data_IF_374174307256
#
_entry.id   IF_374174307256
#
_cell.length_a   1.000
_cell.length_b   1.000
_cell.length_c   1.000
_cell.angle_alpha   90.00
_cell.angle_beta   90.00
_cell.angle_gamma   90.00
#
_symmetry.space_group_name_H-M   'P 1'
#
loop_
_entity.id
_entity.type
_entity.pdbx_description
1 polymer ?
#
# COMPACT_ATOMS: atom_id res chain seq x y z
N UNK A 1 -54.54 7.15 46.81
CA UNK A 1 -53.09 7.72 47.55
C UNK A 1 -52.53 8.72 47.27
N UNK A 2 -52.69 9.67 48.69
CA UNK A 2 -51.72 10.70 48.27
C UNK A 2 -50.38 10.78 47.86
N UNK A 3 -49.81 12.04 47.23
CA UNK A 3 -48.62 11.93 46.58
C UNK A 3 -47.55 11.24 47.44
N UNK A 4 -48.04 11.81 49.08
CA UNK A 4 -46.54 11.82 50.03
C UNK A 4 -46.60 10.04 50.31
N UNK A 5 -47.68 9.37 49.96
CA UNK A 5 -47.70 7.66 49.88
C UNK A 5 -46.97 7.23 49.19
N UNK A 6 -46.98 7.64 47.73
CA UNK A 6 -45.88 6.96 46.46
C UNK A 6 -44.80 7.37 46.69
N UNK A 7 -44.53 8.66 47.35
CA UNK A 7 -42.88 9.35 47.42
C UNK A 7 -42.47 7.86 48.58
N UNK A 8 -43.44 7.65 49.45
CA UNK A 8 -42.18 6.84 50.60
C UNK A 8 -42.50 5.64 49.94
N UNK A 9 -43.51 5.29 49.42
CA UNK A 9 -43.13 3.89 48.90
C UNK A 9 -42.27 3.55 47.67
N UNK A 10 -42.16 4.71 47.01
CA UNK A 10 -40.64 4.69 45.95
C UNK A 10 -39.29 4.26 46.67
N UNK A 11 -39.26 5.31 47.93
CA UNK A 11 -38.43 5.66 48.67
C UNK A 11 -37.98 3.90 49.13
N UNK A 12 -38.92 3.42 50.17
CA UNK A 12 -38.84 1.95 50.31
C UNK A 12 -38.40 0.29 49.17
N UNK A 13 -39.27 1.31 47.67
CA UNK A 13 -38.12 0.08 46.86
C UNK A 13 -37.16 0.73 46.30
N UNK A 14 -36.61 2.40 46.60
CA UNK A 14 -35.39 2.37 46.41
C UNK A 14 -34.16 1.75 47.58
N UNK A 15 -34.29 1.64 48.56
CA UNK A 15 -34.02 1.47 49.40
C UNK A 15 -34.00 -0.43 49.50
N UNK A 16 -34.77 -0.75 49.12
CA UNK A 16 -34.79 -2.60 48.52
C UNK A 16 -33.92 -2.69 47.74
N UNK A 17 -34.12 -2.23 46.37
CA UNK A 17 -33.03 -2.32 45.41
C UNK A 17 -31.70 -2.05 45.72
N UNK A 18 -31.62 -1.08 46.56
CA UNK A 18 -30.11 -0.75 46.89
C UNK A 18 -29.49 -1.81 48.20
N UNK A 19 -30.37 -2.74 48.75
CA UNK A 19 -29.80 -3.74 49.37
C UNK A 19 -29.65 -4.76 48.55
N UNK A 20 -30.84 -5.30 47.76
CA UNK A 20 -30.41 -5.94 46.73
C UNK A 20 -28.96 -6.37 46.01
N UNK A 21 -28.74 -4.75 45.33
CA UNK A 21 -27.65 -4.40 44.91
C UNK A 21 -26.36 -4.08 45.61
N UNK A 22 -26.57 -4.50 46.37
CA UNK A 22 -25.35 -4.88 47.95
C UNK A 22 -24.75 -6.39 47.63
N UNK A 23 -26.31 -7.13 47.94
CA UNK A 23 -25.72 -8.55 47.69
C UNK A 23 -25.32 -9.05 46.59
N UNK A 24 -25.78 -8.94 45.38
CA UNK A 24 -25.15 -8.81 44.22
C UNK A 24 -23.73 -8.36 44.02
N UNK A 25 -23.53 -7.63 44.24
CA UNK A 25 -21.98 -7.16 44.62
C UNK A 25 -21.05 -7.96 45.53
N UNK A 26 -21.64 -8.51 46.69
CA UNK A 26 -21.09 -9.21 47.25
C UNK A 26 -20.93 -10.67 46.69
N UNK A 27 -21.92 -11.18 45.71
CA UNK A 27 -21.77 -12.20 45.03
C UNK A 27 -20.99 -12.79 44.01
N UNK A 28 -21.00 -11.32 43.39
CA UNK A 28 -19.40 -11.21 42.17
C UNK A 28 -18.54 -11.39 42.78
N UNK A 29 -18.02 -10.43 43.47
CA UNK A 29 -17.27 -10.67 44.48
C UNK A 29 -16.33 -12.21 45.01
N UNK A 30 -17.23 -12.99 45.34
CA UNK A 30 -16.74 -14.30 45.97
C UNK A 30 -17.18 -15.16 44.78
N UNK A 31 -17.64 -14.83 43.36
CA UNK A 31 -17.27 -15.65 42.47
C UNK A 31 -16.28 -15.15 41.42
N UNK A 32 -15.64 -14.15 41.59
CA UNK A 32 -14.80 -13.94 41.16
C UNK A 32 -13.43 -13.86 42.28
N UNK A 33 -13.38 -14.19 43.04
CA UNK A 33 -12.08 -15.14 43.83
C UNK A 33 -12.65 -16.06 43.61
N UNK A 34 -13.52 -16.99 43.89
CA UNK A 34 -13.64 -18.64 43.30
C UNK A 34 -12.67 -18.82 41.65
N UNK A 35 -13.10 -17.77 41.25
CA UNK A 35 -12.42 -18.05 39.81
C UNK A 35 -10.94 -18.06 39.62
N UNK A 36 -10.30 -16.93 40.54
CA UNK A 36 -8.88 -16.47 40.54
C UNK A 36 -8.16 -17.91 41.66
N UNK A 37 -9.15 -18.37 42.59
CA UNK A 37 -8.45 -20.18 43.01
C UNK A 37 -8.40 -21.04 41.90
N UNK A 38 -9.53 -20.96 41.24
CA UNK A 38 -9.50 -22.28 40.06
C UNK A 38 -8.44 -21.96 39.40
N UNK A 39 -8.25 -20.49 39.04
CA UNK A 39 -7.07 -20.26 37.70
C UNK A 39 -5.86 -20.62 38.52
N UNK A 40 -5.22 -20.66 39.71
CA UNK A 40 -4.33 -21.05 40.19
C UNK A 40 -4.26 -22.07 40.88
N UNK A 41 -5.34 -22.81 41.19
CA UNK A 41 -5.04 -24.63 41.76
C UNK A 41 -5.00 -24.84 39.97
N UNK A 42 -4.89 -24.63 38.74
CA UNK A 42 -4.46 -25.53 37.74
C UNK A 42 -3.10 -25.34 37.77
N UNK A 43 -1.90 -24.47 38.49
CA UNK A 43 -0.81 -24.50 38.40
C UNK A 43 0.34 -25.06 39.42
N UNK A 44 -0.20 -26.12 40.34
CA UNK A 44 0.53 -27.20 40.77
C UNK A 44 1.34 -27.85 39.39
N UNK A 45 2.33 -27.98 39.75
CA UNK A 45 3.19 -28.96 39.05
C UNK A 45 2.95 -30.13 38.50
N UNK A 46 1.79 -30.72 37.55
CA UNK A 46 1.77 -31.59 37.17
C UNK A 46 2.94 -32.27 36.80
N UNK A 47 3.56 -33.53 37.87
CA UNK A 47 4.24 -34.61 36.93
C UNK A 47 3.51 -35.51 36.06
N UNK A 48 3.67 -35.11 35.41
CA UNK A 48 3.15 -36.15 33.42
C UNK A 48 3.63 -37.62 34.30
N UNK A 49 2.41 -37.81 34.12
CA UNK A 49 1.81 -39.25 34.28
C UNK A 49 2.06 -39.46 32.56
N UNK A 50 3.87 -39.98 32.69
CA UNK A 50 3.49 -40.35 30.52
C UNK A 50 2.80 -41.83 30.53
N UNK A 51 1.16 -41.19 30.70
CA UNK A 51 0.47 -42.06 29.37
C UNK A 51 1.21 -41.92 28.16
N UNK A 52 1.69 -42.57 27.94
CA UNK A 52 1.97 -42.78 26.05
C UNK A 52 0.96 -42.86 25.31
N UNK A 53 0.56 -41.92 25.21
CA UNK A 53 -0.04 -41.45 24.18
C UNK A 53 0.58 -41.30 22.82
N UNK A 54 0.46 -42.13 21.82
CA UNK A 54 1.26 -42.10 20.72
C UNK A 54 1.28 -40.56 19.92
N UNK A 55 2.61 -39.50 20.36
CA UNK A 55 2.42 -38.43 19.22
C UNK A 55 2.43 -38.91 17.80
N UNK A 56 1.91 -37.80 17.34
CA UNK A 56 2.16 -37.26 15.74
C UNK A 56 1.31 -37.80 14.89
N UNK A 57 0.79 -39.01 14.19
CA UNK A 57 0.37 -39.52 13.49
C UNK A 57 -0.95 -39.02 12.95
N UNK A 58 -1.71 -38.09 13.45
CA UNK A 58 -3.03 -38.10 13.38
C UNK A 58 -3.22 -36.46 12.76
N UNK A 59 -2.09 -35.41 12.73
CA UNK A 59 -1.65 -34.10 12.09
C UNK A 59 -1.32 -34.59 10.93
N UNK A 60 -0.28 -35.53 10.47
CA UNK A 60 0.37 -35.46 9.21
C UNK A 60 -0.74 -36.19 8.43
N UNK A 61 -1.34 -37.26 8.42
CA UNK A 61 -2.49 -37.67 7.51
C UNK A 61 -4.20 -37.04 7.45
N UNK A 62 -4.23 -35.79 8.59
CA UNK A 62 -5.25 -35.03 7.99
C UNK A 62 -4.33 -33.83 7.60
N UNK A 63 -3.30 -33.40 7.66
CA UNK A 63 -2.95 -32.19 6.35
C UNK A 63 -2.88 -33.39 5.00
N UNK A 64 -2.08 -34.24 5.06
CA UNK A 64 -1.56 -35.03 3.73
C UNK A 64 -3.16 -35.22 3.11
N UNK A 65 -4.37 -35.90 4.03
CA UNK A 65 -5.62 -36.18 3.34
C UNK A 65 -6.80 -35.08 3.36
N UNK A 66 -6.55 -33.97 3.86
CA UNK A 66 -7.34 -33.12 3.91
C UNK A 66 -7.13 -31.86 3.27
N UNK A 67 -5.92 -31.44 3.36
CA UNK A 67 -5.02 -30.13 2.41
C UNK A 67 -4.29 -30.57 1.41
N UNK A 68 -3.68 -31.74 1.20
CA UNK A 68 -2.37 -32.07 0.13
C UNK A 68 -3.03 -32.51 -0.75
N UNK A 69 -4.20 -33.99 -0.57
CA UNK A 69 -4.77 -34.49 -1.52
C UNK A 69 -5.66 -33.79 -2.32
N UNK A 70 -6.59 -33.23 -1.93
CA UNK A 70 -7.20 -32.32 -2.71
C UNK A 70 -6.91 -31.29 -3.80
N UNK A 71 -6.08 -30.60 -3.23
CA UNK A 71 -5.04 -29.30 -3.72
C UNK A 71 -4.31 -30.21 -5.32
N UNK A 72 -3.84 -31.33 -4.54
CA UNK A 72 -3.29 -32.08 -5.67
C UNK A 72 -4.13 -32.75 -6.86
N UNK A 73 -5.01 -32.79 -6.30
CA UNK A 73 -6.25 -33.18 -7.42
C UNK A 73 -7.16 -32.73 -8.01
N UNK A 74 -7.01 -31.14 -7.61
CA UNK A 74 -7.82 -30.31 -8.36
C UNK A 74 -6.35 -29.80 -9.19
N UNK A 75 -5.31 -29.66 -8.86
CA UNK A 75 -4.23 -29.16 -9.58
C UNK A 75 -4.06 -30.16 -10.82
N UNK A 76 -3.96 -32.30 -10.50
CA UNK A 76 -3.90 -32.53 -11.53
C UNK A 76 -4.90 -32.27 -12.31
N UNK A 77 -6.10 -32.56 -11.95
CA UNK A 77 -7.22 -32.49 -12.77
C UNK A 77 -7.62 -30.99 -13.92
N UNK A 78 -7.34 -29.59 -12.98
CA UNK A 78 -7.38 -28.56 -13.99
C UNK A 78 -6.29 -28.45 -15.23
N UNK A 79 -5.05 -29.39 -15.04
CA UNK A 79 -3.64 -29.63 -16.03
C UNK A 79 -4.51 -30.70 -16.93
N UNK A 80 -4.87 -31.83 -16.43
CA UNK A 80 -5.40 -32.78 -17.32
C UNK A 80 -6.41 -32.34 -18.49
N UNK A 81 -7.17 -31.19 -17.75
CA UNK A 81 -8.26 -30.43 -18.47
C UNK A 81 -8.01 -29.72 -19.39
N UNK A 82 -6.74 -28.99 -18.68
CA UNK A 82 -6.23 -28.02 -19.88
C UNK A 82 -5.36 -28.50 -20.93
N UNK A 83 -4.72 -29.60 -20.74
CA UNK A 83 -4.49 -30.41 -21.81
C UNK A 83 -4.95 -31.17 -22.64
N UNK A 84 -6.10 -31.55 -22.28
CA UNK A 84 -7.07 -32.16 -23.12
C UNK A 84 -8.41 -31.24 -24.22
N UNK A 85 -8.37 -29.96 -23.26
CA UNK A 85 -8.56 -28.91 -24.08
C UNK A 85 -7.62 -27.84 -25.27
N UNK A 86 -6.63 -28.28 -24.90
CA UNK A 86 -5.18 -27.87 -25.85
C UNK A 86 -5.13 -28.88 -26.97
N UNK A 87 -4.95 -30.22 -26.64
CA UNK A 87 -5.27 -31.39 -27.81
C UNK A 87 -5.84 -31.18 -28.32
N UNK A 88 -7.22 -30.83 -28.11
CA UNK A 88 -8.88 -30.51 -28.97
C UNK A 88 -8.60 -29.78 -30.07
N UNK A 89 -7.46 -28.73 -29.32
CA UNK A 89 -7.32 -27.41 -30.18
C UNK A 89 -6.46 -27.62 -31.48
N UNK A 90 -5.12 -28.39 -31.01
CA UNK A 90 -4.69 -28.75 -32.06
C UNK A 90 -4.79 -29.42 -32.70
N UNK A 91 -5.24 -31.02 -32.49
CA UNK A 91 -5.91 -31.58 -33.55
C UNK A 91 -7.62 -31.15 -34.13
N UNK A 92 -7.92 -29.64 -34.08
CA UNK A 92 -9.00 -28.99 -34.92
C UNK A 92 -10.29 -30.30 -34.22
N UNK A 93 -10.23 -30.77 -33.51
CA UNK A 93 -11.16 -32.34 -33.06
C UNK A 93 -12.81 -30.67 -32.60
N UNK A 94 -12.52 -29.65 -32.11
CA UNK A 94 -13.59 -28.63 -31.92
C UNK A 94 -13.45 -27.21 -32.66
N UNK A 95 -14.36 -27.19 -33.52
CA UNK A 95 -14.38 -25.94 -34.64
C UNK A 95 -14.13 -24.69 -33.66
N UNK A 96 -13.34 -23.21 -34.40
CA UNK A 96 -13.20 -22.08 -33.51
C UNK A 96 -14.59 -21.37 -33.31
N UNK A 97 -15.47 -21.41 -33.49
CA UNK A 97 -16.73 -20.72 -32.95
C UNK A 97 -17.21 -21.92 -31.85
N UNK A 98 -17.27 -23.16 -31.56
CA UNK A 98 -17.41 -24.36 -30.24
C UNK A 98 -16.53 -23.63 -29.24
N UNK A 99 -15.01 -23.67 -29.65
CA UNK A 99 -14.55 -23.06 -28.60
C UNK A 99 -14.71 -21.96 -27.49
N UNK A 100 -15.22 -20.95 -28.33
CA UNK A 100 -15.45 -19.54 -27.48
C UNK A 100 -16.96 -19.88 -27.33
N UNK A 101 -17.98 -20.60 -27.82
CA UNK A 101 -19.23 -20.87 -27.40
C UNK A 101 -19.18 -21.62 -26.08
N UNK A 102 -18.45 -22.58 -26.12
CA UNK A 102 -18.23 -23.55 -25.04
C UNK A 102 -17.87 -22.72 -23.72
N UNK A 103 -16.67 -21.94 -23.91
CA UNK A 103 -15.88 -21.22 -22.79
C UNK A 103 -16.85 -20.42 -22.39
N UNK A 104 -17.68 -19.34 -23.36
CA UNK A 104 -18.53 -18.78 -22.61
C UNK A 104 -19.82 -19.15 -21.91
N UNK A 105 -20.35 -20.47 -22.41
CA UNK A 105 -21.25 -21.30 -21.88
C UNK A 105 -20.58 -21.26 -20.15
N UNK A 106 -19.15 -22.13 -20.01
CA UNK A 106 -18.76 -22.25 -18.84
C UNK A 106 -18.66 -21.15 -18.19
N UNK A 107 -18.32 -19.87 -18.56
CA UNK A 107 -18.58 -18.88 -17.89
C UNK A 107 -19.34 -18.18 -17.21
N UNK A 108 -20.77 -18.42 -18.48
CA UNK A 108 -22.28 -17.91 -17.91
C UNK A 108 -22.50 -19.39 -16.59
N UNK A 109 -22.38 -20.59 -16.66
CA UNK A 109 -22.57 -21.51 -15.61
C UNK A 109 -22.28 -20.98 -14.65
N UNK A 110 -20.57 -20.88 -14.12
CA UNK A 110 -19.66 -20.76 -13.27
C UNK A 110 -20.22 -18.81 -12.40
N UNK A 111 -20.91 -18.30 -13.39
CA UNK A 111 -21.58 -17.16 -12.92
C UNK A 111 -23.13 -17.35 -11.87
N UNK A 112 -23.83 -18.08 -12.75
CA UNK A 112 -24.88 -18.60 -12.38
C UNK A 112 -24.86 -19.46 -10.79
N UNK A 113 -23.52 -20.67 -10.65
CA UNK A 113 -23.27 -21.20 -9.69
C UNK A 113 -22.87 -20.08 -8.31
N UNK A 114 -22.08 -19.13 -8.74
CA UNK A 114 -21.75 -18.56 -7.73
C UNK A 114 -23.15 -17.48 -7.52
N UNK A 115 -24.21 -16.83 -7.92
CA UNK A 115 -25.01 -16.47 -7.80
C UNK A 115 -26.35 -17.24 -6.98
N UNK A 116 -26.28 -18.46 -6.78
CA UNK A 116 -27.25 -19.63 -6.05
C UNK A 116 -26.59 -20.00 -5.14
N UNK A 117 -25.22 -19.66 -4.76
CA UNK A 117 -24.33 -20.25 -3.75
C UNK A 117 -24.13 -19.09 -2.57
N UNK A 118 -24.55 -17.57 -3.22
CA UNK A 118 -24.47 -16.48 -2.06
C UNK A 118 -24.99 -16.52 -1.33
N UNK A 119 -26.06 -17.15 -0.78
CA UNK A 119 -27.26 -17.45 -0.12
C UNK A 119 -26.38 -18.23 1.57
N UNK A 120 -25.36 -18.96 1.15
CA UNK A 120 -25.06 -20.39 2.04
C UNK A 120 -23.34 -19.72 2.01
N UNK A 121 -22.71 -19.77 1.16
CA UNK A 121 -21.18 -19.90 0.72
C UNK A 121 -21.12 -18.43 0.66
N UNK A 122 -21.05 -17.28 1.08
CA UNK A 122 -20.83 -15.86 0.69
C UNK A 122 -19.06 -15.94 -0.28
N UNK A 123 -18.58 -16.63 1.03
CA UNK A 123 -16.89 -16.35 0.47
C UNK A 123 -16.48 -17.10 -0.60
N UNK A 124 -17.31 -18.36 -0.89
CA UNK A 124 -17.00 -19.25 -2.14
C UNK A 124 -17.76 -18.66 -3.07
N UNK A 125 -18.41 -18.21 -3.08
CA UNK A 125 -19.59 -17.87 -4.05
C UNK A 125 -18.56 -16.27 -4.56
N UNK A 126 -18.28 -15.68 -4.02
CA UNK A 126 -17.04 -14.56 -4.67
C UNK A 126 -16.09 -15.20 -5.53
N UNK A 127 -15.46 -16.04 -4.92
CA UNK A 127 -13.95 -16.16 -5.46
C UNK A 127 -14.70 -17.01 -6.92
N UNK A 128 -15.95 -17.85 -7.17
CA UNK A 128 -16.21 -17.97 -8.34
C UNK A 128 -16.75 -17.42 -9.17
N UNK A 129 -17.65 -16.57 -8.82
CA UNK A 129 -17.92 -15.10 -9.25
C UNK A 129 -16.86 -14.63 -10.06
N UNK A 130 -15.60 -14.39 -9.67
CA UNK A 130 -14.11 -13.26 -10.09
C UNK A 130 -13.52 -14.41 -10.97
N UNK A 131 -13.43 -15.87 -11.40
CA UNK A 131 -13.50 -16.59 -11.46
C UNK A 131 -14.22 -16.86 -13.06
N UNK A 132 -15.55 -16.53 -12.69
CA UNK A 132 -16.84 -16.54 -13.89
C UNK A 132 -16.18 -15.15 -14.58
N UNK A 133 -15.85 -14.24 -14.20
CA UNK A 133 -15.63 -12.91 -14.59
C UNK A 133 -14.34 -12.86 -15.61
N UNK A 134 -13.46 -13.38 -15.07
CA UNK A 134 -12.12 -13.71 -15.82
C UNK A 134 -12.27 -14.86 -16.98
N UNK A 135 -13.25 -15.82 -16.95
CA UNK A 135 -13.16 -16.73 -17.86
C UNK A 135 -13.75 -15.37 -19.26
N UNK A 136 -14.71 -14.80 -18.33
CA UNK A 136 -15.90 -14.18 -20.06
C UNK A 136 -15.02 -12.92 -20.36
N UNK A 137 -13.93 -12.27 -19.97
CA UNK A 137 -13.12 -11.37 -20.07
C UNK A 137 -11.80 -12.05 -21.19
N UNK A 138 -11.38 -13.47 -20.59
CA UNK A 138 -10.47 -13.95 -21.54
C UNK A 138 -11.36 -14.81 -22.70
N UNK A 139 -12.27 -15.37 -22.89
CA UNK A 139 -12.71 -15.44 -23.95
C UNK A 139 -13.57 -14.43 -24.55
N UNK A 140 -13.84 -13.20 -24.10
CA UNK A 140 -14.25 -12.18 -24.83
C UNK A 140 -12.75 -12.08 -25.73
N UNK A 141 -11.39 -11.92 -25.11
CA UNK A 141 -10.12 -11.00 -25.73
C UNK A 141 -10.05 -12.55 -27.18
N UNK A 142 -10.18 -13.29 -26.28
CA UNK A 142 -9.85 -14.92 -27.56
C UNK A 142 -10.42 -14.31 -28.86
N UNK A 143 -11.97 -14.46 -28.50
CA UNK A 143 -12.77 -13.99 -29.99
C UNK A 143 -12.63 -12.78 -30.92
N UNK A 144 -12.03 -11.80 -29.96
CA UNK A 144 -11.60 -10.83 -30.38
C UNK A 144 -10.55 -10.81 -31.23
N UNK A 145 -8.75 -10.88 -30.69
CA UNK A 145 -8.03 -11.32 -31.55
C UNK A 145 -7.20 -12.53 -31.88
N UNK A 146 -7.99 -13.45 -31.61
CA UNK A 146 -7.31 -14.76 -32.13
C UNK A 146 -8.50 -15.15 -33.21
N UNK A 147 -9.74 -15.34 -33.30
CA UNK A 147 -10.84 -15.65 -33.88
C UNK A 147 -11.60 -14.67 -34.71
N UNK A 148 -11.18 -13.46 -34.66
CA UNK A 148 -11.85 -12.26 -35.07
C UNK A 148 -13.47 -11.80 -35.60
N UNK A 149 -14.00 -13.25 -34.47
CA UNK A 149 -15.69 -13.21 -34.15
C UNK A 149 -16.18 -11.45 -33.54
N UNK A 150 -15.60 -10.81 -33.14
CA UNK A 150 -16.18 -9.34 -32.56
C UNK A 150 -15.36 -8.06 -33.35
N UNK A 151 -16.13 -6.89 -33.46
CA UNK A 151 -15.18 -5.72 -33.97
C UNK A 151 -14.69 -5.46 -32.71
N UNK A 152 -13.84 -4.60 -32.69
CA UNK A 152 -13.53 -3.41 -31.26
C UNK A 152 -14.34 -2.60 -30.51
N UNK A 153 -15.38 -1.96 -31.84
CA UNK A 153 -16.91 -1.52 -30.68
C UNK A 153 -17.20 -2.46 -29.55
N UNK A 154 -17.25 -3.15 -30.36
CA UNK A 154 -18.40 -4.92 -29.55
C UNK A 154 -17.67 -4.77 -28.40
N UNK A 155 -16.24 -5.89 -28.59
CA UNK A 155 -15.43 -5.94 -27.73
C UNK A 155 -15.08 -5.33 -26.78
N UNK A 156 -14.87 -4.31 -26.77
CA UNK A 156 -14.52 -2.78 -25.97
C UNK A 156 -16.11 -2.93 -25.07
N UNK A 157 -16.86 -2.52 -25.74
CA UNK A 157 -18.80 -2.73 -24.65
C UNK A 157 -18.64 -3.71 -24.22
N UNK A 158 -18.15 -4.83 -24.81
CA UNK A 158 -18.93 -6.15 -23.78
C UNK A 158 -17.97 -6.25 -22.20
N UNK A 159 -16.53 -5.82 -22.82
CA UNK A 159 -15.59 -5.76 -21.52
C UNK A 159 -15.73 -4.74 -20.60
N UNK A 160 -16.58 -3.69 -21.22
CA UNK A 160 -16.60 -2.36 -20.12
C UNK A 160 -17.98 -3.27 -19.15
N UNK A 161 -19.31 -3.26 -20.03
CA UNK A 161 -19.85 -4.27 -19.15
C UNK A 161 -19.78 -5.13 -18.17
N UNK A 162 -19.03 -6.17 -18.42
CA UNK A 162 -18.52 -7.30 -17.46
C UNK A 162 -18.06 -6.22 -16.52
N UNK A 163 -16.92 -5.08 -16.49
CA UNK A 163 -16.14 -4.03 -15.43
C UNK A 163 -16.99 -4.19 -14.76
N UNK A 164 -18.28 -2.98 -15.44
CA UNK A 164 -18.96 -2.74 -14.72
C UNK A 164 -20.03 -3.72 -13.87
N UNK A 165 -20.42 -4.84 -14.89
CA UNK A 165 -21.18 -5.80 -13.61
C UNK A 165 -20.49 -6.37 -12.73
N UNK A 166 -19.10 -6.27 -12.70
CA UNK A 166 -18.05 -6.44 -11.77
C UNK A 166 -18.02 -5.93 -10.81
N UNK A 167 -18.04 -4.61 -10.58
CA UNK A 167 -17.64 -3.13 -9.26
C UNK A 167 -19.26 -3.29 -8.98
N UNK A 168 -20.19 -3.35 -9.52
CA UNK A 168 -21.52 -3.52 -8.56
C UNK A 168 -21.58 -4.70 -8.09
N UNK A 169 -21.50 -6.05 -8.49
CA UNK A 169 -21.45 -6.98 -7.60
C UNK A 169 -20.80 -6.56 -6.51
N UNK A 170 -19.19 -6.26 -6.84
CA UNK A 170 -18.42 -6.05 -5.95
C UNK A 170 -18.75 -5.39 -4.40
N UNK A 171 -19.50 -4.27 -5.34
CA UNK A 171 -20.21 -3.23 -4.07
C UNK A 171 -21.61 -4.29 -3.06
N UNK A 172 -22.13 -4.96 -3.61
CA UNK A 172 -23.44 -5.86 -3.66
C UNK A 172 -22.72 -6.79 -2.64
N UNK A 173 -22.17 -7.47 -2.85
CA UNK A 173 -21.43 -8.50 -1.75
C UNK A 173 -20.11 -7.56 -0.78
N UNK A 174 -20.53 -6.55 -1.17
CA UNK A 174 -19.14 -6.00 0.10
C UNK A 174 -18.10 -6.35 0.50
N UNK A 175 -17.63 -7.31 -0.82
CA UNK A 175 -15.74 -7.61 -0.82
C UNK A 175 -15.19 -7.11 -1.82
N UNK A 176 -13.97 -6.60 -1.33
CA UNK A 176 -12.85 -5.82 -1.97
C UNK A 176 -12.37 -6.79 -2.95
N UNK A 177 -11.98 -8.11 -2.42
CA UNK A 177 -11.37 -9.50 -3.36
C UNK A 177 -12.22 -9.30 -4.82
N UNK A 178 -13.37 -9.05 -5.16
CA UNK A 178 -14.21 -9.13 -5.99
C UNK A 178 -13.64 -7.64 -6.60
N UNK A 179 -13.37 -6.54 -6.33
CA UNK A 179 -13.42 -5.75 -6.55
C UNK A 179 -11.67 -5.18 -7.36
N UNK A 180 -10.69 -6.05 -6.68
CA UNK A 180 -9.36 -6.11 -6.95
C UNK A 180 -8.90 -6.90 -8.01
N UNK A 181 -9.92 -7.82 -8.32
CA UNK A 181 -10.27 -8.76 -9.61
C UNK A 181 -10.79 -8.62 -10.89
N UNK A 182 -11.48 -7.20 -10.62
CA UNK A 182 -12.62 -6.59 -11.41
C UNK A 182 -11.17 -5.59 -12.15
N UNK A 183 -10.17 -4.45 -11.17
CA UNK A 183 -9.63 -4.18 -11.52
C UNK A 183 -8.82 -4.58 -12.76
N UNK A 184 -8.19 -5.58 -12.02
CA UNK A 184 -6.60 -6.60 -13.17
C UNK A 184 -8.06 -6.54 -14.42
N UNK A 185 -8.87 -6.99 -14.49
CA UNK A 185 -9.70 -7.54 -15.64
C UNK A 185 -9.58 -6.03 -16.42
N UNK A 186 -9.95 -4.49 -15.87
CA UNK A 186 -10.30 -3.25 -16.23
C UNK A 186 -8.75 -2.82 -17.08
N UNK A 187 -7.60 -3.07 -15.97
CA UNK A 187 -6.32 -2.66 -16.25
C UNK A 187 -5.80 -2.72 -17.52
N UNK A 188 -6.25 -4.55 -17.65
CA UNK A 188 -6.14 -5.37 -18.97
C UNK A 188 -6.55 -5.12 -19.99
N UNK A 189 -7.61 -4.52 -20.00
CA UNK A 189 -8.53 -4.60 -21.80
C UNK A 189 -7.80 -3.58 -22.29
N UNK A 190 -7.18 -2.40 -22.03
CA UNK A 190 -5.78 -1.44 -23.31
C UNK A 190 -4.81 -2.53 -24.07
N UNK A 191 -4.52 -3.11 -23.07
CA UNK A 191 -3.59 -4.60 -23.73
C UNK A 191 -4.01 -5.11 -24.34
N UNK A 192 -5.51 -5.53 -24.47
CA UNK A 192 -5.99 -6.51 -24.64
C UNK A 192 -6.92 -6.61 -25.72
N UNK A 193 -7.12 -5.15 -25.99
CA UNK A 193 -7.81 -4.72 -27.20
C UNK A 193 -7.06 -3.77 -28.12
N UNK A 194 -6.13 -3.52 -27.93
CA UNK A 194 -5.16 -1.96 -28.38
C UNK A 194 -4.52 -2.83 -29.56
N UNK A 195 -5.05 -2.05 -30.59
CA UNK A 195 -3.73 -2.71 -32.18
C UNK A 195 -2.99 -1.45 -32.27
N UNK A 196 -3.58 -0.14 -31.84
CA UNK A 196 -2.72 1.20 -32.47
C UNK A 196 -1.84 1.14 -30.94
N UNK A 197 -0.18 0.32 -31.21
CA UNK A 197 -0.10 0.54 -29.31
C UNK A 197 1.02 1.98 -29.28
N UNK A 198 0.83 2.92 -30.25
CA UNK A 198 1.55 4.14 -30.21
C UNK A 198 0.41 5.31 -29.83
N UNK A 199 -0.51 5.23 -29.48
CA UNK A 199 -1.52 6.18 -29.32
C UNK A 199 -1.58 6.17 -27.61
N UNK A 200 -0.21 6.75 -26.67
CA UNK A 200 -0.38 6.87 -25.56
C UNK A 200 -1.86 7.86 -24.96
N UNK A 201 -2.02 8.78 -25.65
CA UNK A 201 -3.25 9.66 -25.29
C UNK A 201 -4.27 8.57 -25.00
N UNK A 202 -4.88 7.76 -25.62
CA UNK A 202 -6.09 6.77 -25.59
C UNK A 202 -6.07 5.92 -24.32
N UNK A 203 -4.04 5.53 -24.26
CA UNK A 203 -4.34 4.08 -23.38
C UNK A 203 -4.70 4.91 -21.91
N UNK A 204 -3.66 6.08 -21.31
CA UNK A 204 -3.93 7.02 -20.33
C UNK A 204 -5.32 7.19 -20.03
N UNK A 205 -5.99 7.80 -21.22
CA UNK A 205 -7.13 8.73 -21.17
C UNK A 205 -8.06 7.31 -20.17
N UNK A 206 -7.78 6.46 -20.91
CA UNK A 206 -8.34 5.21 -20.37
C UNK A 206 -8.41 4.65 -18.95
N UNK A 207 -6.78 4.63 -18.60
CA UNK A 207 -6.89 4.35 -17.08
C UNK A 207 -6.81 5.45 -16.20
N UNK A 208 -6.87 6.70 -16.47
CA UNK A 208 -7.35 7.50 -15.98
C UNK A 208 -8.99 7.60 -15.08
N UNK A 209 -10.05 7.43 -16.13
CA UNK A 209 -11.25 7.35 -16.12
C UNK A 209 -11.40 5.77 -15.11
N UNK A 210 -10.87 4.81 -15.30
CA UNK A 210 -10.75 3.33 -14.34
C UNK A 210 -10.15 3.93 -13.19
N UNK A 211 -8.77 4.32 -12.77
CA UNK A 211 -8.86 4.99 -11.50
C UNK A 211 -9.74 6.16 -10.91
N UNK A 212 -10.76 7.25 -11.34
CA UNK A 212 -11.58 7.76 -10.70
C UNK A 212 -12.68 7.07 -10.69
N UNK A 213 -12.72 5.99 -11.23
CA UNK A 213 -13.97 4.95 -10.41
C UNK A 213 -13.32 3.95 -9.55
N UNK A 214 -11.91 3.51 -9.34
CA UNK A 214 -11.51 2.87 -8.51
C UNK A 214 -11.56 3.68 -6.91
N UNK A 215 -10.96 5.14 -7.31
CA UNK A 215 -10.74 6.24 -6.35
C UNK A 215 -12.02 6.44 -5.25
N UNK A 216 -13.50 6.67 -6.22
CA UNK A 216 -14.99 7.05 -5.72
C UNK A 216 -15.05 5.65 -5.04
N UNK A 217 -15.01 4.45 -5.32
CA UNK A 217 -15.06 2.86 -4.46
C UNK A 217 -14.51 2.44 -3.59
N UNK A 218 -13.14 2.97 -3.47
CA UNK A 218 -11.81 3.31 -2.05
C UNK A 218 -12.88 4.26 -1.07
N UNK A 219 -12.93 5.46 -1.57
CA UNK A 219 -13.25 6.46 -0.18
C UNK A 219 -14.89 5.35 0.25
N UNK A 220 -15.57 5.17 -0.92
CA UNK A 220 -17.37 5.04 -0.73
C UNK A 220 -17.29 4.09 0.60
N UNK A 221 -16.20 2.52 0.07
CA UNK A 221 -16.49 1.69 0.83
C UNK A 221 -14.76 1.43 1.83
N UNK A 222 -14.08 2.04 2.04
CA UNK A 222 -13.03 2.12 3.07
C UNK A 222 -12.09 1.26 2.07
N UNK A 223 -12.06 0.74 1.12
CA UNK A 223 -11.01 -0.41 0.23
C UNK A 223 -9.88 0.43 0.30
N UNK A 224 -9.11 0.47 1.63
CA UNK A 224 -7.75 1.06 0.94
C UNK A 224 -6.86 0.44 0.27
N UNK A 225 -6.60 -0.81 0.38
CA UNK A 225 -5.63 -1.86 -0.33
C UNK A 225 -6.50 -1.61 -2.12
N UNK A 226 -7.47 -1.01 -2.37
CA UNK A 226 -7.73 -0.47 -4.39
C UNK A 226 -6.84 0.58 -4.49
N UNK A 227 -7.07 1.80 -3.72
CA UNK A 227 -6.33 2.31 -4.05
C UNK A 227 -4.92 2.32 -4.17
N UNK A 228 -4.28 1.41 -3.35
CA UNK A 228 -3.14 1.38 -3.63
C UNK A 228 -2.72 0.44 -4.52
N UNK A 229 -3.70 -0.38 -5.05
CA UNK A 229 -3.52 -1.30 -6.12
C UNK A 229 -3.25 -0.47 -7.57
N UNK A 230 -4.24 0.36 -7.17
CA UNK A 230 -4.50 1.41 -8.64
C UNK A 230 -2.86 2.50 -8.66
N UNK A 231 -2.98 2.87 -7.63
CA UNK A 231 -1.06 3.64 -7.43
C UNK A 231 -0.23 2.37 -8.21
N UNK A 232 0.05 1.89 -7.85
CA UNK A 232 1.29 0.37 -8.20
C UNK A 232 1.10 0.47 -9.32
N UNK A 233 -0.16 -0.23 -9.78
CA UNK A 233 0.01 -0.66 -11.37
C UNK A 233 -0.35 0.96 -12.12
N UNK A 234 -0.93 2.25 -12.03
CA UNK A 234 -0.66 3.30 -12.83
C UNK A 234 0.48 3.79 -13.12
N UNK A 235 1.26 3.76 -12.14
CA UNK A 235 2.69 4.19 -11.64
C UNK A 235 3.79 3.11 -12.64
N UNK A 236 3.54 2.42 -12.38
CA UNK A 236 4.27 0.94 -13.01
C UNK A 236 3.93 1.01 -14.74
N UNK A 237 2.93 0.91 -14.98
CA UNK A 237 2.33 1.16 -16.74
C UNK A 237 3.12 3.16 -17.12
N UNK A 238 2.93 3.91 -16.06
CA UNK A 238 3.54 5.07 -16.71
C UNK A 238 5.14 4.92 -17.10
N UNK A 239 5.67 4.58 -15.75
CA UNK A 239 6.92 4.19 -16.03
C UNK A 239 7.83 3.30 -17.33
N UNK A 240 7.15 2.32 -17.20
CA UNK A 240 7.42 1.40 -18.32
C UNK A 240 7.52 1.98 -19.96
N UNK A 241 5.83 2.22 -19.92
CA UNK A 241 5.99 3.11 -21.13
C UNK A 241 6.96 4.40 -21.22
N UNK A 242 6.95 5.29 -20.14
CA UNK A 242 8.18 6.13 -19.86
C UNK A 242 9.32 6.03 -20.26
N UNK A 243 9.82 4.49 -20.47
CA UNK A 243 11.18 4.01 -19.70
C UNK A 243 11.51 3.22 -21.67
N UNK A 244 10.58 2.94 -21.88
CA UNK A 244 10.54 1.52 -23.40
C UNK A 244 9.50 2.40 -24.47
N UNK A 245 8.72 3.73 -24.48
CA UNK A 245 8.38 4.02 -25.59
C UNK A 245 8.16 5.45 -25.57
N UNK A 246 8.26 6.36 -24.76
CA UNK A 246 8.26 7.41 -24.32
C UNK A 246 9.19 8.34 -25.61
N UNK A 247 8.49 9.61 -26.34
CA UNK A 247 9.49 10.15 -26.99
C UNK A 247 9.42 11.50 -27.03
N UNK A 248 10.21 12.77 -27.31
CA UNK A 248 9.77 13.98 -27.12
C UNK A 248 8.50 14.58 -27.30
N UNK A 249 8.22 14.29 -28.47
CA UNK A 249 6.34 14.06 -28.94
C UNK A 249 5.76 14.02 -27.79
N UNK A 250 5.94 12.96 -27.25
CA UNK A 250 4.63 12.15 -26.18
C UNK A 250 4.84 13.64 -24.63
N UNK A 251 5.48 14.32 -24.75
CA UNK A 251 6.15 15.87 -23.34
C UNK A 251 4.94 16.39 -22.37
N UNK A 252 3.75 16.78 -23.67
CA UNK A 252 2.60 17.33 -22.84
C UNK A 252 1.78 16.20 -21.94
N UNK A 253 1.78 14.93 -22.89
CA UNK A 253 1.09 13.78 -22.38
C UNK A 253 1.71 13.11 -21.26
N UNK A 254 2.97 13.03 -21.33
CA UNK A 254 3.79 12.71 -19.87
C UNK A 254 3.80 13.97 -18.83
N UNK A 255 3.54 15.07 -19.11
CA UNK A 255 3.07 15.89 -17.93
C UNK A 255 1.89 15.76 -17.20
N UNK A 256 1.18 15.70 -18.05
CA UNK A 256 -0.72 15.71 -17.80
C UNK A 256 -0.75 14.80 -17.15
N UNK A 257 -0.10 13.17 -17.45
CA UNK A 257 -0.68 12.16 -16.69
C UNK A 257 0.09 12.14 -15.39
N UNK A 258 1.21 12.56 -15.48
CA UNK A 258 2.47 12.44 -14.53
C UNK A 258 1.81 13.23 -13.02
N UNK A 259 0.93 14.47 -13.48
CA UNK A 259 0.71 15.64 -12.81
C UNK A 259 -0.82 15.08 -12.20
N UNK A 260 -1.90 14.32 -13.54
CA UNK A 260 -2.92 13.63 -12.99
C UNK A 260 -2.71 12.84 -12.04
N UNK A 261 -2.09 11.22 -11.95
CA UNK A 261 -2.02 10.27 -11.56
C UNK A 261 -1.59 11.21 -9.76
N UNK A 262 -0.56 11.46 -9.89
CA UNK A 262 -0.26 12.46 -8.49
C UNK A 262 -1.12 13.14 -7.41
N UNK A 263 -2.05 13.91 -8.50
CA UNK A 263 -3.01 14.41 -7.74
C UNK A 263 -4.32 13.38 -7.45
N UNK A 264 -4.69 12.64 -8.26
CA UNK A 264 -5.69 11.54 -7.72
C UNK A 264 -5.29 10.83 -7.06
N UNK A 265 -4.17 10.12 -6.33
CA UNK A 265 -3.98 9.30 -6.33
C UNK A 265 -3.23 10.32 -4.46
N UNK A 266 -3.04 11.60 -3.96
CA UNK A 266 -3.03 12.13 -2.90
C UNK A 266 -4.36 12.67 -2.18
N UNK A 267 -5.39 12.68 -3.28
CA UNK A 267 -6.80 13.20 -3.04
C UNK A 267 -7.49 11.63 -2.41
N UNK A 268 -6.68 10.39 -3.26
CA UNK A 268 -7.42 9.45 -2.40
C UNK A 268 -7.36 9.17 -0.84
N UNK A 269 -5.58 9.67 -1.06
CA UNK A 269 -4.89 9.36 0.23
C UNK A 269 -6.06 10.54 1.72
N UNK A 270 -6.06 11.38 1.21
CA UNK A 270 -6.46 12.52 2.26
C UNK A 270 -7.49 12.72 2.07
N UNK A 271 -8.36 11.94 1.49
CA UNK A 271 -9.78 12.50 1.28
C UNK A 271 -10.52 11.60 2.42
N UNK A 272 -9.91 10.69 3.18
CA UNK A 272 -10.37 10.11 4.35
C UNK A 272 -10.12 10.89 5.85
N UNK A 273 -9.03 11.53 5.52
CA UNK A 273 -9.10 12.52 7.06
C UNK A 273 -9.97 13.89 6.63
N UNK A 274 -10.03 14.57 5.07
CA UNK A 274 -10.74 15.64 5.22
C UNK A 274 -12.27 15.31 5.18
N UNK A 275 -12.94 14.59 4.51
CA UNK A 275 -13.94 14.03 4.74
C UNK A 275 -14.80 13.44 5.79
N UNK A 276 -14.03 12.38 6.21
CA UNK A 276 -14.52 11.92 7.70
C UNK A 276 -13.74 11.62 8.98
N UNK A 277 -12.85 12.78 8.83
CA UNK A 277 -12.15 13.16 10.36
C UNK A 277 -11.17 12.09 10.52
N UNK A 278 -11.22 10.88 10.06
CA UNK A 278 -10.46 9.81 10.44
C UNK A 278 -9.02 10.07 10.22
N UNK A 279 -8.13 9.78 11.23
CA UNK A 279 -6.53 9.64 11.71
C UNK A 279 -5.67 9.02 10.24
N UNK A 280 -4.62 9.58 9.91
CA UNK A 280 -4.12 9.40 8.46
C UNK A 280 -3.34 7.83 9.10
N UNK A 281 -3.49 5.99 8.91
CA UNK A 281 -2.56 4.78 8.96
C UNK A 281 -1.52 4.90 8.67
N UNK A 282 -0.65 4.33 9.07
CA UNK A 282 0.96 3.85 8.64
C UNK A 282 0.63 3.43 6.95
N UNK A 283 -0.49 3.04 6.51
CA UNK A 283 -0.71 2.32 4.95
C UNK A 283 -0.80 3.52 4.35
N UNK A 284 -1.60 4.73 4.94
CA UNK A 284 -1.68 5.59 3.75
C UNK A 284 -0.50 6.71 3.98
N UNK A 285 0.31 6.97 5.02
CA UNK A 285 1.69 7.63 4.62
C UNK A 285 2.33 6.37 4.03
N UNK A 286 2.27 5.34 3.67
CA UNK A 286 3.04 4.52 2.91
C UNK A 286 3.06 5.22 1.28
N UNK A 287 1.68 5.20 1.17
CA UNK A 287 0.92 5.58 -0.09
C UNK A 287 1.05 6.97 -0.41
N UNK A 288 1.37 8.19 0.22
CA UNK A 288 2.03 8.87 -0.24
C UNK A 288 3.50 8.63 -0.49
N UNK A 289 4.28 8.41 0.11
CA UNK A 289 5.44 7.99 -0.49
C UNK A 289 5.77 7.50 -1.23
N UNK A 290 5.11 6.08 -1.89
CA UNK A 290 5.20 5.82 -3.14
C UNK A 290 4.59 6.44 -3.79
N UNK A 291 4.14 7.53 -3.53
CA UNK A 291 2.96 8.12 -4.96
C UNK A 291 4.41 9.61 -5.08
N UNK A 292 5.08 10.03 -3.98
CA UNK A 292 5.97 11.15 -4.21
C UNK A 292 7.35 10.37 -5.05
N UNK A 293 7.65 9.41 -4.81
CA UNK A 293 8.51 8.33 -5.40
C UNK A 293 8.61 8.47 -6.50
N UNK A 294 6.79 8.08 -7.10
CA UNK A 294 6.36 7.87 -8.65
C UNK A 294 6.52 8.75 -9.23
N UNK A 295 6.08 10.09 -8.60
CA UNK A 295 6.53 11.02 -9.02
C UNK A 295 7.70 11.61 -9.55
N UNK A 296 9.06 11.10 -9.09
CA UNK A 296 10.37 11.63 -8.97
C UNK A 296 11.03 10.58 -10.07
N UNK A 297 10.60 9.36 -10.12
CA UNK A 297 10.94 8.69 -11.35
C UNK A 297 10.33 9.08 -12.51
N UNK A 298 9.10 9.43 -12.61
CA UNK A 298 7.71 9.71 -13.82
C UNK A 298 9.10 11.42 -14.49
N UNK A 299 9.10 12.17 -13.33
CA UNK A 299 9.68 13.34 -13.78
C UNK A 299 11.06 13.24 -14.13
N UNK A 300 11.62 12.40 -14.07
CA UNK A 300 13.13 12.25 -14.68
C UNK A 300 13.34 11.44 -15.93
N UNK A 301 12.27 10.61 -15.97
CA UNK A 301 12.02 10.25 -17.78
C UNK A 301 11.55 11.37 -18.66
N UNK A 302 10.39 12.11 -17.84
CA UNK A 302 9.62 13.32 -18.78
C UNK A 302 10.67 14.20 -19.02
N UNK A 303 11.27 14.71 -17.95
CA UNK A 303 12.22 15.85 -18.35
C UNK A 303 13.76 15.79 -18.56
N UNK A 304 13.98 14.02 -18.68
CA UNK A 304 15.51 13.67 -19.03
C UNK A 304 15.63 12.88 -19.82
N UNK A 305 14.50 12.95 -21.09
CA UNK A 305 14.65 11.92 -22.28
C UNK A 305 15.28 12.51 -22.84
N UNK A 306 16.80 11.80 -23.70
CA UNK A 306 18.08 12.06 -24.55
C UNK A 306 18.96 12.49 -23.85
N UNK A 307 18.95 13.17 -22.35
CA UNK A 307 19.64 13.34 -21.62
C UNK A 307 19.32 13.55 -20.05
N UNK A 308 19.33 12.18 -19.93
CA UNK A 308 19.30 11.80 -17.97
C UNK A 308 20.46 12.54 -16.96
N UNK A 309 21.69 12.83 -17.64
CA UNK A 309 22.47 13.40 -16.90
C UNK A 309 21.97 15.16 -16.66
N UNK A 310 21.66 15.76 -17.08
CA UNK A 310 21.65 17.24 -17.24
C UNK A 310 20.50 17.76 -16.38
N UNK A 311 19.02 17.28 -16.69
CA UNK A 311 18.18 17.36 -15.61
C UNK A 311 17.47 17.05 -14.29
N UNK A 312 19.12 16.34 -14.40
CA UNK A 312 19.31 15.61 -12.88
C UNK A 312 18.81 16.75 -11.50
N UNK A 313 19.77 18.04 -11.40
CA UNK A 313 19.91 18.70 -10.42
C UNK A 313 18.30 19.69 -10.66
N UNK A 314 17.94 20.10 -11.51
CA UNK A 314 16.76 21.11 -11.57
C UNK A 314 15.50 19.88 -11.20
N UNK A 315 15.21 18.83 -11.99
CA UNK A 315 14.30 17.76 -11.55
C UNK A 315 14.35 17.85 -10.18
N UNK A 316 15.01 17.42 -9.62
CA UNK A 316 14.97 17.15 -7.83
C UNK A 316 14.94 18.16 -7.38
N UNK A 317 15.34 19.51 -7.54
CA UNK A 317 15.63 20.96 -6.52
C UNK A 317 13.56 21.01 -6.82
N UNK A 318 13.12 20.94 -8.17
CA UNK A 318 11.58 21.54 -8.20
C UNK A 318 10.91 20.44 -7.33
N UNK A 319 11.18 19.13 -7.11
CA UNK A 319 10.85 18.02 -6.72
C UNK A 319 10.32 18.53 -5.09
N UNK A 320 12.24 18.87 -5.02
CA UNK A 320 11.53 19.69 -3.55
C UNK A 320 11.07 20.37 -2.86
N UNK A 321 10.88 21.47 -3.52
CA UNK A 321 9.78 22.23 -3.80
C UNK A 321 8.70 21.75 -3.58
N UNK A 322 8.01 21.07 -4.24
CA UNK A 322 6.88 20.37 -4.28
C UNK A 322 6.36 19.88 -2.96
N UNK A 323 6.96 18.77 -2.89
CA UNK A 323 7.15 18.29 -1.30
C UNK A 323 7.33 19.71 -0.01
N UNK A 324 8.55 20.47 0.03
CA UNK A 324 8.23 21.59 0.91
C UNK A 324 6.84 21.98 1.03
N UNK A 325 6.31 23.02 -0.07
CA UNK A 325 5.23 22.80 -0.43
C UNK A 325 4.08 22.44 0.54
N UNK A 326 4.67 21.18 -0.05
CA UNK A 326 3.13 19.59 0.90
C UNK A 326 3.18 19.88 2.24
N UNK A 327 4.43 19.69 3.04
CA UNK A 327 4.99 20.13 4.25
C UNK A 327 4.20 20.92 4.88
N UNK A 328 4.24 22.46 4.45
CA UNK A 328 3.85 23.71 4.83
C UNK A 328 2.13 23.64 4.90
N UNK A 329 1.76 22.74 3.76
CA UNK A 329 0.31 23.02 3.53
C UNK A 329 0.04 21.68 4.79
N UNK A 330 0.20 20.86 5.03
CA UNK A 330 -0.12 19.93 5.60
C UNK A 330 0.31 20.45 7.04
N UNK A 331 0.87 21.41 7.84
CA UNK A 331 1.12 22.19 8.92
C UNK A 331 -0.29 22.91 8.97
N UNK A 332 -0.42 23.49 8.15
CA UNK A 332 -1.73 24.57 8.00
C UNK A 332 -3.12 23.41 8.22
N UNK A 333 -3.46 22.96 7.26
CA UNK A 333 -4.69 22.29 7.42
C UNK A 333 -4.63 20.38 7.46
N UNK A 334 -3.54 20.53 8.10
CA UNK A 334 -4.24 19.00 8.91
C UNK A 334 -2.77 19.19 10.46
N UNK A 335 -2.91 20.08 11.04
CA UNK A 335 -2.32 19.96 11.88
C UNK A 335 -2.12 19.05 13.19
N UNK A 336 -2.39 17.96 13.33
CA UNK A 336 -2.87 16.57 14.18
C UNK A 336 -2.39 15.30 13.54
N UNK A 337 -2.15 15.43 12.34
CA UNK A 337 -0.81 14.58 11.16
C UNK A 337 0.49 14.80 11.42
N UNK A 338 0.99 14.77 12.85
CA UNK A 338 2.04 14.91 12.91
C UNK A 338 3.08 14.07 11.99
N UNK A 339 3.02 13.13 11.94
CA UNK A 339 3.51 11.46 11.81
C UNK A 339 3.68 11.71 9.96
N UNK A 340 2.50 12.33 9.52
CA UNK A 340 2.65 12.79 7.71
C UNK A 340 3.69 13.51 7.88
N UNK A 341 3.75 14.87 8.39
CA UNK A 341 4.10 16.09 9.11
C UNK A 341 5.79 15.49 8.30
N UNK A 342 6.47 14.71 9.57
CA UNK A 342 7.42 14.28 9.73
C UNK A 342 8.26 13.06 8.83
N UNK A 343 6.96 12.45 7.71
CA UNK A 343 7.63 11.52 6.70
C UNK A 343 7.77 12.67 5.32
N UNK A 344 7.41 13.65 5.14
CA UNK A 344 7.26 14.44 3.83
C UNK A 344 8.50 15.66 3.96
N UNK A 345 8.63 16.11 5.61
CA UNK A 345 9.76 17.08 6.18
C UNK A 345 10.90 15.54 5.68
N UNK A 346 10.98 14.52 6.32
CA UNK A 346 12.50 13.52 5.28
C UNK A 346 13.02 13.03 4.47
N UNK A 347 11.55 13.34 3.73
CA UNK A 347 11.54 13.15 2.02
C UNK A 347 12.13 14.68 1.52
N UNK A 348 11.43 15.90 1.80
CA UNK A 348 12.17 17.05 1.52
C UNK A 348 13.78 17.26 1.74
N UNK A 349 14.01 16.62 2.93
CA UNK A 349 15.68 16.61 3.45
C UNK A 349 16.37 15.84 2.27
N UNK A 350 15.98 14.58 2.17
CA UNK A 350 16.45 13.85 1.26
C UNK A 350 16.70 14.50 0.03
N UNK A 351 15.69 15.17 -0.61
CA UNK A 351 15.14 15.99 -2.04
C UNK A 351 16.50 16.86 -2.24
N UNK A 352 16.68 17.55 -0.66
CA UNK A 352 17.07 18.81 -0.69
C UNK A 352 18.92 18.35 -0.90
N UNK A 353 18.80 17.36 0.35
CA UNK A 353 20.43 16.55 -0.07
C UNK A 353 21.02 15.88 -1.28
N UNK A 354 19.99 15.26 -2.06
CA UNK A 354 20.27 15.07 -3.81
C UNK A 354 20.37 16.38 -4.55
N UNK A 355 19.55 17.27 -4.42
CA UNK A 355 19.82 18.63 -5.30
C UNK A 355 21.34 18.81 -4.95
N UNK A 356 21.62 19.08 -3.75
CA UNK A 356 22.68 19.27 -3.54
C UNK A 356 24.02 18.57 -4.18
N UNK A 357 23.99 17.42 -4.28
CA UNK A 357 24.86 16.77 -4.34
C UNK A 357 24.88 16.53 -6.22
N UNK A 358 23.92 16.86 -7.14
CA UNK A 358 23.86 16.48 -8.18
C UNK A 358 24.27 18.24 -8.92
N UNK A 359 23.66 19.16 -7.96
CA UNK A 359 24.40 20.54 -8.69
C UNK A 359 25.11 21.02 -8.13
N UNK A 360 26.37 20.77 -7.59
CA UNK A 360 27.69 21.25 -6.76
C UNK A 360 28.40 19.76 -7.23
N UNK A 361 30.39 20.26 -7.77
CA UNK A 361 30.87 19.06 -7.82
C UNK A 361 32.02 19.75 -6.67
N UNK A 362 32.82 18.31 -6.13
CA UNK A 362 34.12 18.54 -5.37
C UNK A 362 34.09 19.04 -3.93
N UNK A 363 34.26 19.62 -3.24
CA UNK A 363 34.66 20.35 -1.93
C UNK A 363 33.08 21.06 -1.57
N UNK A 364 32.82 21.91 -2.34
CA UNK A 364 31.07 22.65 -1.82
C UNK A 364 29.91 21.30 -1.99
N UNK A 365 29.99 20.30 -2.26
CA UNK A 365 29.12 19.54 -1.97
C UNK A 365 29.35 19.58 -0.44
N UNK A 366 30.29 19.10 0.19
CA UNK A 366 30.54 18.42 1.14
C UNK A 366 30.66 19.73 2.48
N UNK A 367 30.97 21.00 1.86
CA UNK A 367 30.18 21.85 2.99
C UNK A 367 29.00 22.33 2.96
N UNK A 368 28.36 22.35 1.71
CA UNK A 368 26.93 22.50 1.90
C UNK A 368 26.13 21.25 2.59
N UNK A 369 26.47 19.93 2.43
CA UNK A 369 25.65 19.21 3.44
C UNK A 369 26.01 18.98 4.96
N UNK A 370 27.45 19.45 5.11
CA UNK A 370 27.77 19.64 6.72
C UNK A 370 26.42 20.59 7.04
N UNK A 371 26.86 21.89 6.19
CA UNK A 371 25.99 23.05 6.57
C UNK A 371 24.32 22.83 7.24
N UNK A 372 23.90 21.94 5.79
CA UNK A 372 22.68 21.10 5.65
C UNK A 372 22.53 20.15 7.47
N UNK A 373 23.70 19.69 7.56
CA UNK A 373 23.49 18.91 9.02
C UNK A 373 23.48 19.35 10.18
N UNK A 374 23.85 20.55 10.10
CA UNK A 374 24.60 21.37 11.47
C UNK A 374 23.09 22.07 11.75
N UNK A 375 22.07 22.99 10.68
CA UNK A 375 20.90 22.99 10.25
C UNK A 375 19.81 22.13 11.02
N UNK A 376 20.06 20.99 11.18
CA UNK A 376 19.27 20.38 10.93
C UNK A 376 19.37 19.69 12.62
N UNK A 377 20.26 20.05 12.86
CA UNK A 377 20.63 19.09 14.46
C UNK A 377 20.02 20.35 15.14
N UNK A 378 20.53 21.74 14.70
CA UNK A 378 20.05 22.62 15.52
C UNK A 378 18.47 23.06 15.42
N UNK A 379 17.89 23.02 14.60
CA UNK A 379 16.32 22.62 14.27
C UNK A 379 15.95 21.81 15.02
N UNK A 380 16.13 20.29 15.21
CA UNK A 380 15.85 18.91 16.15
C UNK A 380 15.97 20.12 17.79
N UNK A 381 16.83 20.42 17.92
CA UNK A 381 17.02 21.22 19.64
C UNK A 381 15.77 22.27 19.57
N UNK A 382 15.44 22.76 18.50
CA UNK A 382 14.66 24.13 18.53
C UNK A 382 13.32 23.49 18.79
N UNK A 383 13.22 22.29 18.28
CA UNK A 383 11.98 21.59 17.78
C UNK A 383 11.29 20.88 18.69
N UNK A 384 12.42 20.50 19.61
CA UNK A 384 12.38 19.36 20.47
C UNK A 384 12.18 18.23 19.78
N UNK A 385 12.15 17.74 18.42
CA UNK A 385 11.90 16.87 17.66
C UNK A 385 13.16 15.87 17.73
N UNK A 386 13.21 14.36 17.39
CA UNK A 386 13.98 13.77 17.68
C UNK A 386 14.79 13.13 16.51
N UNK A 387 13.83 13.00 14.87
CA UNK A 387 14.25 13.00 13.86
C UNK A 387 14.92 14.13 13.17
N UNK A 388 15.45 15.25 13.38
CA UNK A 388 16.21 16.05 12.32
C UNK A 388 17.54 16.01 12.81
N UNK A 389 17.80 15.15 14.35
CA UNK A 389 18.66 14.98 14.87
C UNK A 389 19.21 13.76 14.23
N UNK A 390 18.70 12.40 14.06
CA UNK A 390 19.13 11.54 13.42
C UNK A 390 19.43 11.79 12.10
N UNK A 391 18.39 12.41 11.30
CA UNK A 391 19.12 12.46 9.73
C UNK A 391 20.13 13.55 9.71
N UNK A 392 20.25 14.72 10.88
CA UNK A 392 21.32 15.45 10.66
C UNK A 392 22.81 14.24 11.12
N UNK A 393 23.04 13.53 12.01
CA UNK A 393 23.71 12.54 12.28
C UNK A 393 24.23 11.25 11.22
N UNK A 394 23.07 10.91 10.59
CA UNK A 394 23.32 9.96 9.09
C UNK A 394 23.85 10.35 8.07
N UNK A 395 23.48 11.90 8.30
CA UNK A 395 23.78 13.04 6.69
C UNK A 395 25.07 13.47 6.58
N UNK A 396 25.59 13.50 8.06
CA UNK A 396 27.09 14.03 8.77
C UNK A 396 27.75 12.54 8.57
N UNK A 397 27.34 11.16 8.84
CA UNK A 397 28.43 10.30 8.39
C UNK A 397 28.24 9.42 6.88
N UNK A 398 27.41 9.91 6.36
CA UNK A 398 27.39 9.76 4.77
C UNK A 398 28.58 10.79 4.23
N UNK A 399 28.22 12.34 4.51
CA UNK A 399 29.47 13.25 4.49
C UNK A 399 30.85 12.76 4.85
N UNK A 400 31.14 12.18 5.66
CA UNK A 400 32.43 12.07 6.08
C UNK A 400 33.06 10.67 5.36
N UNK A 401 32.30 9.62 5.68
CA UNK A 401 32.43 8.83 4.20
C UNK A 401 32.29 9.23 3.04
N UNK A 402 31.85 10.17 2.29
CA UNK A 402 31.64 10.19 1.00
C UNK A 402 33.49 11.16 0.90
N UNK A 403 33.52 12.07 1.67
CA UNK A 403 34.81 12.72 1.61
C UNK A 403 36.18 12.05 2.10
N UNK A 404 36.27 10.52 2.97
CA UNK A 404 37.65 9.65 3.20
C UNK A 404 37.62 8.88 1.93
N UNK A 405 36.11 7.85 1.21
CA UNK A 405 36.50 6.94 -0.08
C UNK A 405 36.62 7.83 -1.25
N UNK A 406 35.94 8.67 -1.44
CA UNK A 406 35.74 9.46 -3.09
C UNK A 406 36.82 10.54 -2.44
N UNK A 407 36.71 11.68 -2.33
CA UNK A 407 37.67 12.97 -2.02
C UNK A 407 38.78 12.50 -1.68
N UNK A 408 39.49 11.52 -1.00
CA UNK A 408 40.47 11.52 -0.46
C UNK A 408 41.50 11.04 -1.24
N UNK A 409 40.86 10.25 -2.14
CA UNK A 409 41.79 10.28 -3.55
C UNK A 409 42.19 10.65 -4.66
N UNK A 410 41.72 12.08 -4.60
CA UNK A 410 41.57 12.93 -5.40
C UNK A 410 42.81 14.04 -5.03
N UNK A 411 43.22 14.11 -3.78
CA UNK A 411 43.58 14.76 -2.92
C UNK A 411 45.19 15.01 -2.91
N UNK A 412 45.65 15.92 -3.05
CA UNK A 412 47.01 16.01 -2.72
C UNK A 412 47.55 15.58 -1.45
N UNK A 413 48.27 15.23 -1.17
CA UNK A 413 49.20 14.94 0.46
C UNK A 413 48.46 15.70 1.77
N UNK A 414 49.17 17.38 1.39
CA UNK A 414 48.68 18.25 2.06
C UNK A 414 47.00 18.25 2.43
N UNK A 415 46.46 18.32 1.18
CA UNK A 415 44.57 18.38 1.16
C UNK A 415 44.45 17.09 2.17
N UNK A 416 45.04 16.04 1.78
CA UNK A 416 44.62 14.90 3.08
C UNK A 416 44.77 14.86 4.46
N UNK A 417 45.83 15.90 4.30
CA UNK A 417 46.02 15.95 6.00
C UNK A 417 45.30 16.82 6.64
N UNK A 418 44.77 18.04 6.05
CA UNK A 418 43.99 18.83 5.93
C UNK A 418 42.42 18.40 6.40
N UNK A 419 42.10 17.80 5.38
CA UNK A 419 40.66 16.73 4.98
C UNK A 419 40.74 15.93 6.60
N UNK A 420 41.90 15.18 6.81
CA UNK A 420 41.81 14.31 8.01
C UNK A 420 41.55 14.93 9.38
N UNK A 421 42.47 16.06 9.76
CA UNK A 421 42.43 16.84 10.54
C UNK A 421 40.78 17.58 10.78
N UNK A 422 40.25 18.06 9.96
CA UNK A 422 38.73 18.65 10.13
C UNK A 422 38.31 17.45 10.36
N UNK A 423 38.28 16.44 9.74
CA UNK A 423 37.29 15.10 9.87
C UNK A 423 37.41 14.90 11.66
N UNK A 424 38.36 14.61 12.14
CA UNK A 424 38.75 14.52 13.46
C UNK A 424 38.10 15.64 14.57
N UNK A 425 38.17 16.29 14.08
CA UNK A 425 37.53 17.55 14.37
C UNK A 425 36.21 17.69 14.67
N UNK A 426 35.47 17.29 13.44
CA UNK A 426 33.87 17.04 13.08
C UNK A 426 33.42 16.39 14.15
N UNK A 427 34.60 14.95 14.04
CA UNK A 427 33.93 13.74 15.06
C UNK A 427 33.86 13.83 16.00
N UNK A 428 34.56 14.69 16.78
CA UNK A 428 34.72 15.02 17.89
C UNK A 428 33.56 15.47 18.37
N UNK A 429 33.22 16.80 17.72
CA UNK A 429 31.75 17.64 18.11
C UNK A 429 30.89 17.04 18.03
N UNK A 430 31.04 16.00 17.10
CA UNK A 430 29.60 14.84 16.92
C UNK A 430 29.61 14.21 17.97
N UNK A 431 30.85 13.89 18.34
CA UNK A 431 30.33 12.75 19.61
C UNK A 431 30.37 13.81 21.16
N UNK A 432 30.70 14.46 20.98
CA UNK A 432 30.50 15.72 22.40
C UNK A 432 29.06 16.07 22.56
N UNK A 433 28.60 16.17 20.93
CA UNK A 433 26.66 16.24 20.71
C UNK A 433 26.29 15.15 21.16
N UNK A 434 26.58 14.13 20.29
CA UNK A 434 26.01 12.70 20.95
C UNK A 434 25.92 12.57 22.37
N UNK A 435 26.63 12.62 23.28
CA UNK A 435 26.73 12.32 24.54
C UNK A 435 25.85 13.56 25.72
N UNK A 436 26.11 14.47 24.85
CA UNK A 436 25.22 15.74 26.07
C UNK A 436 24.06 15.75 26.12
N UNK A 437 23.20 15.07 24.58
CA UNK A 437 22.00 14.94 23.89
C UNK A 437 21.67 13.78 24.36
N UNK A 438 22.37 12.70 24.89
CA UNK A 438 22.09 11.55 24.89
C UNK A 438 21.10 10.88 25.57
N UNK A 439 20.32 11.28 26.69
CA UNK A 439 19.24 11.21 27.70
C UNK A 439 17.70 12.34 26.66
N UNK A 440 18.12 13.54 25.95
CA UNK A 440 17.05 13.58 25.10
C UNK A 440 17.10 13.21 23.84
N UNK A 441 18.06 12.49 23.44
CA UNK A 441 17.74 11.45 21.87
C UNK A 441 16.43 10.42 22.22
N UNK A 442 16.95 10.02 23.35
CA UNK A 442 16.24 8.57 23.77
C UNK A 442 14.92 8.71 25.02
N UNK A 443 14.55 9.54 25.31
CA UNK A 443 13.72 9.88 26.07
C UNK A 443 12.32 9.83 25.79
N UNK A 444 11.79 9.86 24.46
CA UNK A 444 10.55 9.92 23.93
C UNK A 444 10.23 9.12 23.24
N UNK A 445 10.96 7.65 23.68
CA UNK A 445 10.87 6.42 23.38
C UNK A 445 10.04 5.69 24.29
N UNK A 446 10.53 5.55 25.68
CA UNK A 446 10.57 5.48 26.77
C UNK A 446 9.03 5.98 27.32
N UNK A 447 8.09 6.42 27.09
CA UNK A 447 7.29 6.89 27.81
C UNK A 447 5.96 6.17 26.85
N UNK A 448 5.77 5.60 26.14
CA UNK A 448 4.40 4.76 25.34
C UNK A 448 4.31 3.21 25.50
N UNK A 449 5.52 2.53 26.45
CA UNK A 449 4.72 1.33 27.05
C UNK A 449 3.84 1.06 27.93
#
# INVERSE_FOLDING_TARGET
MTDEQKIKELQQRIDELSLQMKDYQKELYLLQQQLHRLQNKGSAPVVPITQKRSPQNFRFENFIGLRIIHLVGIVVLVIGLSIGVKYAIDRQLISEAARILLAYVAGIVLYLLSWRLKKKYQFFSAILFSGAMASLYFTTYAAFVYYGFFSFALTFLLMVGLTTNTAFEAIRYNRQEIAVLGMVGAYGIPFLISQNSERADLFFSYIILINIGVVYLSFKKKWKVMGQFALFISWTLFILWGFFRYQTKDFFTGLILMISFYFLFTVNTLAYRVMRSESLTASDIQQVTVNNIALYLSSLIVFGYGEFGTHLASTTGWLFVVVLVFVLLSYFFLPAEIVLQQSLAMQSVILLAMFIGFNWSGLMITLLWVALAVTLFVLGIYTHRSWPRLAAILLMVVTLGKLLIIDSSKFTTVQKIIAYIIIGALLLVLSFLYQKFKQVLFENQDSKE
#
